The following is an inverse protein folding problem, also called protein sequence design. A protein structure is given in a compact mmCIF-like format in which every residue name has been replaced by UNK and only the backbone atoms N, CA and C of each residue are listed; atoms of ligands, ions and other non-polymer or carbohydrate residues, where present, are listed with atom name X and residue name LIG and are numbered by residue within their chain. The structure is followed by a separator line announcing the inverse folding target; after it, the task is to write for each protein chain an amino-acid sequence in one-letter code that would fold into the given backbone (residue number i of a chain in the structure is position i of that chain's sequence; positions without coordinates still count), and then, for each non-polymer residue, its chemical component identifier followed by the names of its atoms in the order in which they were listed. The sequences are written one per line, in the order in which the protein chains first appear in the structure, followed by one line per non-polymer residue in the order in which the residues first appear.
data_IF_699738294177
#
_entry.id   IF_699738294177
#
_cell.length_a   1.000
_cell.length_b   1.000
_cell.length_c   1.000
_cell.angle_alpha   90.00
_cell.angle_beta   90.00
_cell.angle_gamma   90.00
#
_symmetry.space_group_name_H-M   'P 1'
#
loop_
_entity.id
_entity.type
_entity.pdbx_description
1 polymer ?
#
# COMPACT_ATOMS: atom_id res chain seq x y z
N UNK A 1 -14.07 42.12 -5.27
CA UNK A 1 -15.49 42.94 -5.25
C UNK A 1 -16.28 42.53 -3.90
N UNK A 2 -15.77 44.08 -2.99
CA UNK A 2 -16.69 43.59 -1.95
C UNK A 2 -18.54 43.78 -2.18
N UNK A 3 -19.03 43.18 -1.19
CA UNK A 3 -20.11 42.81 -1.36
C UNK A 3 -21.08 41.61 -1.99
N UNK A 4 -19.74 40.75 -2.52
CA UNK A 4 -19.93 39.71 -3.65
C UNK A 4 -19.88 38.01 -2.84
N UNK A 5 -20.76 37.59 -3.21
CA UNK A 5 -20.30 35.93 -2.84
C UNK A 5 -20.57 34.92 -4.24
N UNK A 6 -19.53 34.09 -4.27
CA UNK A 6 -19.42 32.83 -5.06
C UNK A 6 -20.11 31.71 -4.62
N UNK A 7 -20.95 30.80 -5.52
CA UNK A 7 -21.09 29.48 -4.67
C UNK A 7 -20.38 28.32 -5.25
N UNK A 8 -19.47 28.07 -4.59
CA UNK A 8 -18.79 27.27 -4.99
C UNK A 8 -18.73 25.11 -3.81
N UNK A 9 -18.66 24.27 -4.25
CA UNK A 9 -18.82 23.17 -3.86
C UNK A 9 -17.43 22.75 -3.01
N UNK A 10 -17.86 21.93 -2.03
CA UNK A 10 -16.46 21.48 -1.41
C UNK A 10 -15.61 20.70 -2.17
N UNK A 11 -13.79 20.74 -2.27
CA UNK A 11 -12.86 20.62 -3.16
C UNK A 11 -12.60 21.72 -4.36
N UNK A 12 -13.58 22.39 -4.78
CA UNK A 12 -13.23 23.57 -5.59
C UNK A 12 -12.60 24.57 -5.07
N UNK A 13 -11.70 24.95 -5.99
CA UNK A 13 -10.85 26.30 -6.07
C UNK A 13 -11.55 27.43 -5.46
N UNK A 14 -11.43 28.76 -4.44
CA UNK A 14 -11.27 29.28 -3.90
C UNK A 14 -10.93 30.56 -4.97
N UNK A 15 -12.04 31.08 -5.40
CA UNK A 15 -11.48 32.19 -6.25
C UNK A 15 -10.89 33.34 -5.62
N UNK A 16 -9.64 33.78 -6.71
CA UNK A 16 -8.96 34.77 -5.81
C UNK A 16 -9.28 35.92 -5.46
N UNK A 17 -10.25 36.48 -6.13
CA UNK A 17 -11.20 37.30 -5.17
C UNK A 17 -11.89 37.35 -3.70
N UNK A 18 -11.91 35.88 -3.30
CA UNK A 18 -12.44 35.49 -2.09
C UNK A 18 -10.95 34.95 -1.34
N UNK A 19 -11.60 35.37 0.29
CA UNK A 19 -10.36 35.04 1.56
C UNK A 19 -11.21 34.14 2.04
N UNK A 20 -11.84 33.47 1.93
CA UNK A 20 -13.05 32.88 2.92
C UNK A 20 -14.34 32.63 2.63
N UNK A 21 -14.62 30.84 3.22
CA UNK A 21 -15.15 30.37 2.89
C UNK A 21 -16.20 30.15 4.44
N UNK A 22 -17.73 30.26 3.56
CA UNK A 22 -19.31 30.29 4.57
C UNK A 22 -19.50 28.98 4.24
N UNK A 23 -20.06 28.16 5.08
CA UNK A 23 -20.81 26.92 5.23
C UNK A 23 -22.10 27.38 4.98
N UNK A 24 -22.94 26.41 3.86
CA UNK A 24 -24.41 26.83 3.63
C UNK A 24 -25.04 27.14 4.56
N UNK A 25 -25.09 26.06 5.58
CA UNK A 25 -26.09 25.99 6.63
C UNK A 25 -25.94 27.67 7.43
N UNK A 26 -25.18 28.39 7.07
CA UNK A 26 -25.17 29.76 7.99
C UNK A 26 -24.92 30.67 6.90
N UNK A 27 -26.06 30.69 5.79
CA UNK A 27 -26.11 31.72 4.91
C UNK A 27 -27.78 31.18 4.77
N UNK A 28 -28.27 31.96 4.62
CA UNK A 28 -29.56 32.61 4.64
C UNK A 28 -30.04 33.51 3.13
N UNK A 29 -30.33 32.79 2.26
CA UNK A 29 -30.66 33.33 1.00
C UNK A 29 -31.59 33.80 0.21
N UNK A 30 -32.03 34.92 -0.15
CA UNK A 30 -33.48 35.49 -0.62
C UNK A 30 -33.45 35.55 -2.65
N UNK A 31 -34.75 34.97 -3.07
CA UNK A 31 -34.56 34.88 -4.35
C UNK A 31 -34.47 33.29 -5.09
N UNK A 32 -34.63 33.06 -6.09
CA UNK A 32 -34.33 31.62 -7.41
C UNK A 32 -33.96 32.30 -8.09
N UNK A 33 -32.65 32.07 -8.60
CA UNK A 33 -31.54 31.58 -7.72
C UNK A 33 -31.53 33.07 -6.68
N UNK A 34 -31.09 32.85 -5.57
CA UNK A 34 -30.20 33.86 -4.45
C UNK A 34 -29.65 35.07 -5.31
N UNK A 35 -30.47 35.99 -5.28
CA UNK A 35 -29.89 37.81 -5.66
C UNK A 35 -29.12 38.22 -4.63
N UNK A 36 -29.20 37.82 -2.87
CA UNK A 36 -29.12 38.05 -1.79
C UNK A 36 -28.45 37.22 -1.03
N UNK A 37 -27.75 37.29 -0.16
CA UNK A 37 -27.50 36.37 0.93
C UNK A 37 -27.13 36.87 2.23
N UNK A 38 -28.03 36.54 3.34
CA UNK A 38 -27.40 37.14 4.63
C UNK A 38 -26.51 36.00 5.07
N UNK A 39 -25.50 36.49 5.61
CA UNK A 39 -24.48 35.72 6.65
C UNK A 39 -24.52 35.66 7.80
N UNK A 40 -24.45 34.59 8.70
CA UNK A 40 -24.70 34.36 10.60
C UNK A 40 -23.40 33.91 10.95
N UNK A 41 -23.12 35.27 12.08
CA UNK A 41 -21.84 34.54 12.45
C UNK A 41 -20.74 35.66 11.93
N UNK A 42 -19.54 35.19 12.46
CA UNK A 42 -18.40 36.30 12.52
C UNK A 42 -17.45 34.97 11.99
N UNK A 43 -16.24 35.82 11.13
CA UNK A 43 -15.61 34.88 9.82
C UNK A 43 -14.14 35.71 9.98
N UNK A 44 -13.24 34.73 9.63
CA UNK A 44 -11.51 35.93 9.58
C UNK A 44 -11.51 35.46 8.01
N UNK A 45 -10.65 35.90 7.91
CA UNK A 45 -9.76 35.43 6.41
C UNK A 45 -8.73 34.42 6.41
N UNK A 46 -9.29 33.06 5.64
CA UNK A 46 -8.29 32.18 5.86
C UNK A 46 -9.46 31.09 6.46
N UNK A 47 -10.54 31.57 6.82
CA UNK A 47 -12.01 30.10 7.35
C UNK A 47 -12.27 29.27 6.13
N UNK A 48 -12.10 27.96 6.87
CA UNK A 48 -12.45 26.94 5.67
C UNK A 48 -12.08 26.80 4.50
N UNK A 49 -10.18 27.37 4.29
CA UNK A 49 -9.73 27.31 3.13
C UNK A 49 -8.64 26.39 3.80
N UNK A 50 -8.41 25.18 2.92
CA UNK A 50 -7.23 24.90 2.57
C UNK A 50 -6.15 25.39 1.77
N UNK A 51 -4.98 26.01 2.70
CA UNK A 51 -3.81 26.64 1.86
C UNK A 51 -2.86 25.28 1.51
N UNK A 52 -2.29 25.80 0.25
CA UNK A 52 -1.28 24.90 -0.49
C UNK A 52 -0.45 24.81 0.41
N UNK A 53 0.06 23.33 0.05
CA UNK A 53 1.11 22.90 0.97
C UNK A 53 0.89 22.85 2.79
N UNK A 54 -0.82 22.66 2.97
CA UNK A 54 -1.20 22.12 4.48
C UNK A 54 -0.85 20.49 4.47
N UNK A 55 -1.59 19.75 3.55
CA UNK A 55 -1.15 17.98 3.81
C UNK A 55 0.33 17.88 3.65
N UNK A 56 1.06 18.51 2.65
CA UNK A 56 2.51 18.04 2.50
C UNK A 56 2.87 19.32 1.67
N UNK A 57 4.16 19.57 1.99
CA UNK A 57 5.21 21.05 0.76
C UNK A 57 5.80 20.14 0.04
N UNK A 58 5.80 21.24 -1.01
CA UNK A 58 7.04 20.14 -1.96
C UNK A 58 8.19 19.78 -1.29
N UNK A 59 8.96 18.83 -1.80
CA UNK A 59 9.99 18.26 -1.34
C UNK A 59 10.24 17.71 -0.24
N UNK A 60 8.87 17.52 0.74
CA UNK A 60 8.33 16.85 1.53
C UNK A 60 9.23 15.09 1.86
N UNK A 61 9.42 14.57 2.49
CA UNK A 61 9.81 13.33 1.94
C UNK A 61 8.92 12.64 3.00
N UNK A 62 7.53 12.22 2.03
CA UNK A 62 6.19 11.56 2.72
C UNK A 62 6.81 9.97 3.24
N UNK A 63 7.29 9.42 2.20
CA UNK A 63 7.26 8.21 2.39
C UNK A 63 9.08 7.62 2.17
N UNK A 64 9.70 7.57 3.69
CA UNK A 64 10.84 7.67 2.97
C UNK A 64 11.46 5.74 2.71
N UNK A 65 12.12 6.09 1.90
CA UNK A 65 13.41 4.77 1.38
C UNK A 65 13.15 3.52 2.50
N UNK A 66 12.55 2.47 2.01
CA UNK A 66 12.43 0.95 2.73
C UNK A 66 11.42 0.89 3.36
N UNK A 67 10.66 1.71 3.36
CA UNK A 67 9.04 1.51 3.48
C UNK A 67 8.26 0.19 3.02
N UNK A 68 7.44 -0.42 4.10
CA UNK A 68 6.59 -1.42 3.10
C UNK A 68 5.68 -0.55 2.48
N UNK A 69 5.49 -1.49 1.15
CA UNK A 69 4.11 -0.80 0.70
C UNK A 69 2.87 -1.75 1.10
N UNK A 70 2.42 -0.80 1.90
CA UNK A 70 0.94 -1.37 2.60
C UNK A 70 -0.12 -0.38 1.91
N UNK A 71 -1.05 -0.90 2.49
CA UNK A 71 -2.41 0.17 2.09
C UNK A 71 -2.65 1.23 1.97
N UNK A 72 -2.12 1.32 3.38
CA UNK A 72 -1.42 2.96 3.76
C UNK A 72 -1.05 3.69 2.67
N UNK A 73 0.39 3.00 2.61
CA UNK A 73 0.94 3.83 1.68
C UNK A 73 0.73 3.77 0.09
N UNK A 74 -0.16 2.85 -0.08
CA UNK A 74 -0.76 2.94 -1.18
C UNK A 74 -1.85 4.26 -1.65
N UNK A 75 -2.49 4.26 -0.45
CA UNK A 75 -3.83 5.20 -0.47
C UNK A 75 -2.78 6.67 -0.63
N UNK A 76 -1.94 6.96 0.27
CA UNK A 76 -1.10 8.32 0.45
C UNK A 76 -0.47 8.48 -1.04
N UNK A 77 0.07 7.18 -1.80
CA UNK A 77 0.54 7.33 -3.46
C UNK A 77 -0.80 8.30 -4.54
N UNK A 78 -1.47 7.28 -3.81
CA UNK A 78 -3.13 7.41 -4.85
C UNK A 78 -3.09 8.95 -4.92
N UNK A 79 -3.54 9.53 -2.97
CA UNK A 79 -3.70 11.07 -3.17
C UNK A 79 -2.50 11.80 -3.49
N UNK A 80 -1.45 11.43 -3.73
CA UNK A 80 -0.60 12.87 -4.75
C UNK A 80 -0.59 12.53 -5.95
N UNK A 81 -1.37 11.41 -6.80
CA UNK A 81 -1.04 10.73 -8.21
C UNK A 81 -0.11 10.25 -8.46
N UNK A 82 0.51 9.44 -7.73
CA UNK A 82 1.89 8.84 -7.78
C UNK A 82 0.98 7.14 -8.18
N UNK A 83 1.41 6.89 -9.60
CA UNK A 83 1.19 5.65 -10.24
C UNK A 83 1.78 4.50 -10.37
N UNK A 84 3.50 5.08 -10.52
CA UNK A 84 4.03 4.15 -9.99
C UNK A 84 5.52 4.68 -9.26
N UNK A 85 5.71 3.29 -8.65
CA UNK A 85 7.17 3.65 -7.61
C UNK A 85 8.23 2.35 -8.02
N UNK A 86 9.65 2.87 -7.44
CA UNK A 86 10.48 1.85 -7.68
C UNK A 86 10.85 0.81 -6.60
N UNK A 87 10.51 -0.04 -6.54
CA UNK A 87 10.42 -1.33 -5.09
C UNK A 87 11.44 -2.50 -5.65
N UNK A 88 12.13 -2.70 -4.07
CA UNK A 88 12.33 -3.76 -4.18
C UNK A 88 12.24 -5.20 -4.65
N UNK A 89 12.76 -6.17 -5.76
CA UNK A 89 11.82 -6.95 -6.17
C UNK A 89 12.22 -8.30 -5.11
N UNK A 90 10.91 -9.03 -4.94
CA UNK A 90 10.56 -10.14 -4.42
C UNK A 90 11.55 -11.22 -4.58
N UNK A 91 12.86 -11.76 -3.31
CA UNK A 91 13.34 -12.87 -3.89
C UNK A 91 13.21 -13.94 -4.29
N UNK A 92 13.37 -15.01 -5.03
CA UNK A 92 13.37 -16.15 -5.25
C UNK A 92 13.87 -17.29 -4.00
N UNK A 93 12.90 -18.37 -3.53
CA UNK A 93 13.32 -18.63 -2.10
C UNK A 93 13.34 -19.97 -2.60
N UNK A 94 14.56 -20.69 -2.43
CA UNK A 94 14.67 -22.52 -2.45
C UNK A 94 14.73 -22.89 -1.19
N UNK A 95 13.70 -23.91 -0.81
CA UNK A 95 13.71 -24.82 0.30
C UNK A 95 14.06 -26.23 -0.37
N UNK A 96 15.34 -26.45 0.85
CA UNK A 96 16.01 -27.81 0.39
C UNK A 96 15.21 -28.82 2.14
N UNK A 97 14.46 -30.02 1.58
CA UNK A 97 14.64 -30.79 2.30
C UNK A 97 15.54 -31.84 2.69
N UNK A 98 16.14 -32.74 3.26
CA UNK A 98 17.00 -33.93 3.31
C UNK A 98 16.78 -34.78 4.46
N UNK A 99 16.68 -36.49 3.93
CA UNK A 99 16.29 -37.09 4.95
C UNK A 99 16.01 -38.44 4.00
N UNK A 100 16.69 -39.39 3.92
CA UNK A 100 16.40 -40.74 3.41
C UNK A 100 15.40 -41.16 3.92
N UNK A 101 14.75 -41.02 4.84
CA UNK A 101 13.30 -41.95 5.51
C UNK A 101 12.17 -41.04 4.81
N UNK A 102 12.17 -39.72 4.45
CA UNK A 102 11.31 -38.72 3.88
C UNK A 102 11.13 -39.19 2.69
N UNK A 103 9.43 -39.21 2.32
CA UNK A 103 9.38 -39.36 1.02
C UNK A 103 8.13 -38.29 1.01
N UNK A 104 7.80 -38.17 -0.57
CA UNK A 104 6.51 -37.47 -0.60
C UNK A 104 5.45 -37.44 -0.30
N UNK A 105 4.26 -37.46 -0.25
CA UNK A 105 2.88 -37.17 -0.21
C UNK A 105 2.39 -37.68 -1.43
N UNK A 106 2.15 -39.06 -1.52
CA UNK A 106 1.17 -39.72 -2.88
C UNK A 106 2.03 -41.00 -2.96
N UNK A 107 3.58 -41.18 -2.48
CA UNK A 107 4.36 -42.50 -2.27
C UNK A 107 3.87 -43.35 -1.47
N UNK A 108 3.93 -44.15 -1.59
CA UNK A 108 4.06 -45.68 -0.45
C UNK A 108 4.70 -45.64 0.68
N UNK A 109 3.71 -45.33 1.54
CA UNK A 109 4.79 -45.37 3.07
C UNK A 109 5.17 -46.99 3.38
N UNK A 110 6.19 -46.81 3.47
CA UNK A 110 6.89 -48.28 4.05
C UNK A 110 7.85 -48.00 4.97
N UNK A 111 7.78 -48.87 5.77
CA UNK A 111 8.50 -49.08 7.28
C UNK A 111 9.84 -48.56 7.09
N UNK A 112 9.62 -47.44 8.38
CA UNK A 112 10.81 -46.39 8.23
C UNK A 112 10.76 -45.59 7.64
N UNK A 113 9.73 -45.03 6.96
CA UNK A 113 9.68 -43.50 6.15
C UNK A 113 8.67 -43.04 6.74
N UNK A 114 8.81 -41.82 6.31
CA UNK A 114 7.93 -40.58 6.72
C UNK A 114 8.10 -39.65 5.70
N UNK A 115 6.38 -39.02 5.74
CA UNK A 115 6.01 -37.98 4.46
C UNK A 115 6.93 -36.64 5.24
N UNK A 116 7.21 -36.34 4.32
CA UNK A 116 7.35 -34.62 3.86
C UNK A 116 6.84 -33.58 4.12
N UNK A 117 6.23 -33.53 5.66
CA UNK A 117 5.64 -33.03 6.10
C UNK A 117 6.36 -31.60 6.16
N UNK A 118 7.39 -30.90 6.30
CA UNK A 118 8.16 -29.86 6.69
C UNK A 118 8.18 -29.53 5.21
N UNK A 119 8.53 -30.16 4.13
CA UNK A 119 7.86 -29.20 2.88
C UNK A 119 6.61 -27.92 3.08
N UNK A 120 5.77 -28.94 2.99
CA UNK A 120 4.25 -28.47 3.21
C UNK A 120 4.21 -27.14 4.20
N UNK A 121 4.61 -27.28 5.65
CA UNK A 121 4.52 -26.03 6.57
C UNK A 121 5.54 -25.17 5.99
N UNK A 122 6.81 -25.40 5.51
CA UNK A 122 7.72 -24.23 5.22
C UNK A 122 7.49 -23.33 4.64
N UNK A 123 7.19 -23.96 2.92
CA UNK A 123 6.42 -23.14 1.98
C UNK A 123 5.03 -22.78 2.54
N UNK A 124 4.31 -23.28 3.12
CA UNK A 124 2.98 -22.55 3.45
C UNK A 124 3.56 -21.16 4.14
N UNK A 125 4.21 -20.97 4.94
CA UNK A 125 4.76 -20.33 5.84
C UNK A 125 5.18 -19.01 4.84
N UNK A 126 6.09 -19.47 4.44
CA UNK A 126 7.07 -18.64 3.14
C UNK A 126 5.90 -17.50 2.38
N UNK A 127 4.75 -18.80 1.96
CA UNK A 127 3.56 -17.92 1.28
C UNK A 127 2.47 -17.06 2.47
N UNK A 128 2.33 -17.48 3.40
CA UNK A 128 1.97 -16.43 4.60
C UNK A 128 2.50 -15.19 4.53
N UNK A 129 4.12 -15.13 4.70
CA UNK A 129 4.92 -13.58 4.56
C UNK A 129 4.92 -13.39 3.10
N UNK A 130 4.28 -13.54 2.19
CA UNK A 130 4.19 -12.96 0.77
C UNK A 130 5.19 -13.51 -0.51
N UNK A 131 6.24 -14.52 0.48
CA UNK A 131 6.97 -14.96 -0.48
C UNK A 131 6.05 -15.86 -2.09
N UNK A 132 5.88 -15.50 -2.72
CA UNK A 132 5.63 -16.68 -4.33
C UNK A 132 6.24 -17.02 -5.50
N UNK A 133 7.90 -16.79 -5.31
CA UNK A 133 8.62 -17.51 -6.49
C UNK A 133 9.45 -18.45 -4.77
N UNK A 134 8.61 -19.45 -4.77
CA UNK A 134 8.90 -20.81 -3.82
C UNK A 134 9.52 -21.79 -4.68
N UNK A 135 10.80 -22.40 -4.44
CA UNK A 135 11.13 -23.61 -5.13
C UNK A 135 11.77 -25.33 -4.55
N UNK A 136 10.90 -25.84 -4.57
CA UNK A 136 11.24 -26.71 -3.42
C UNK A 136 12.06 -28.41 -4.24
N UNK A 137 13.10 -28.74 -3.26
CA UNK A 137 13.34 -29.76 -3.36
C UNK A 137 13.89 -30.57 -2.33
N UNK A 138 13.70 -31.78 -2.58
CA UNK A 138 13.95 -33.08 -1.61
C UNK A 138 15.00 -33.85 -1.88
N UNK A 139 16.48 -33.35 -1.26
CA UNK A 139 17.63 -34.29 -1.07
C UNK A 139 18.11 -35.36 -0.48
N UNK A 140 19.39 -35.91 -1.04
CA UNK A 140 19.80 -37.05 -0.14
C UNK A 140 20.45 -36.33 0.92
N UNK A 141 20.82 -37.23 2.18
CA UNK A 141 21.80 -36.56 2.97
C UNK A 141 23.04 -36.78 2.98
N UNK A 142 23.62 -37.11 1.58
CA UNK A 142 24.70 -37.23 1.12
C UNK A 142 25.46 -36.16 0.86
N UNK A 143 26.32 -35.01 0.99
CA UNK A 143 27.10 -34.04 1.26
C UNK A 143 27.10 -33.55 -0.13
N UNK A 144 28.22 -34.41 -1.21
CA UNK A 144 28.16 -34.32 -3.10
C UNK A 144 26.61 -34.04 -3.04
N UNK A 145 25.59 -34.87 -2.94
CA UNK A 145 23.84 -34.36 -3.62
C UNK A 145 23.55 -33.51 -3.15
N UNK A 146 23.83 -32.49 -1.72
CA UNK A 146 23.40 -31.06 -1.41
C UNK A 146 24.02 -30.15 -2.51
N UNK A 147 25.67 -30.32 -2.24
CA UNK A 147 26.37 -29.21 -3.03
C UNK A 147 26.13 -29.32 -4.57
N UNK A 148 25.63 -30.44 -5.03
CA UNK A 148 24.91 -30.51 -6.36
C UNK A 148 23.88 -30.04 -6.74
N UNK A 149 23.43 -29.75 -6.15
CA UNK A 149 21.69 -29.50 -6.21
C UNK A 149 21.63 -27.78 -5.64
N UNK A 150 22.76 -27.33 -4.94
CA UNK A 150 23.00 -25.88 -4.07
C UNK A 150 23.38 -25.28 -6.00
N UNK A 151 24.40 -25.96 -5.85
CA UNK A 151 24.88 -25.17 -7.47
C UNK A 151 24.29 -25.20 -8.77
N UNK A 152 23.13 -26.47 -8.88
CA UNK A 152 22.28 -26.23 -9.78
C UNK A 152 21.74 -25.14 -10.03
N UNK A 153 20.95 -24.91 -8.63
CA UNK A 153 19.98 -24.09 -8.71
C UNK A 153 20.44 -22.47 -8.34
N UNK A 154 21.60 -22.84 -7.92
CA UNK A 154 22.33 -20.77 -8.07
C UNK A 154 23.10 -20.49 -9.37
N UNK A 155 22.36 -20.98 -10.60
CA UNK A 155 22.93 -20.76 -11.92
C UNK A 155 21.49 -20.08 -12.60
#
# INVERSE_FOLDING_TARGET
MSGHAVRIMTGAPVPDTCDTVIMQEQVVGTGEPHTSITIQGKYRCGDHIIPQGEECNASTIVIPHGTEVTSTVQTILTGLGIIEISVNAMPRVLVLTSGHEVIEPGESLTPGKIYNSNRAMICGLLEDLGFHKITHYHVSDAPEALDSEINYVLK
#
